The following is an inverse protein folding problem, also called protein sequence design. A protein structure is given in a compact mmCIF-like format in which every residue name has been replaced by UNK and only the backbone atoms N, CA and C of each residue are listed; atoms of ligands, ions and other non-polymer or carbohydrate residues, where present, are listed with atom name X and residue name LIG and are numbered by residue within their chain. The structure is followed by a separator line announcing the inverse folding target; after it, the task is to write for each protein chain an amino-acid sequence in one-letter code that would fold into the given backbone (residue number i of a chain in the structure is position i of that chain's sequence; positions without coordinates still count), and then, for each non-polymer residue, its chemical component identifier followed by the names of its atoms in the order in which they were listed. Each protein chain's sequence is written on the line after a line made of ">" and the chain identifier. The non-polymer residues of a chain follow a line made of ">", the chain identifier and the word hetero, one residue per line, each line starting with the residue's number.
data_IF_159568027460
#
_entry.id   IF_159568027460
#
_cell.length_a   1.000
_cell.length_b   1.000
_cell.length_c   1.000
_cell.angle_alpha   90.00
_cell.angle_beta   90.00
_cell.angle_gamma   90.00
#
_symmetry.space_group_name_H-M   'P 1'
#
loop_
_entity.id
_entity.type
_entity.pdbx_description
1 polymer ?
#
# COMPACT_ATOMS: atom_id res chain seq x y z
N UNK A 1 -12.25 30.30 -0.72
CA UNK A 1 -13.14 30.25 -0.84
C UNK A 1 -14.01 29.48 0.17
N UNK A 2 -15.29 29.49 0.64
CA UNK A 2 -16.29 28.64 1.41
C UNK A 2 -15.81 27.26 0.68
N UNK A 3 -16.29 26.20 2.00
CA UNK A 3 -15.97 24.91 1.91
C UNK A 3 -16.83 23.83 0.65
N UNK A 4 -16.84 24.19 -0.67
CA UNK A 4 -17.95 23.93 -1.25
C UNK A 4 -17.60 22.52 -2.04
N UNK A 5 -18.27 21.49 -1.83
CA UNK A 5 -17.75 20.06 -2.31
C UNK A 5 -18.31 20.10 -3.68
N UNK A 6 -19.29 21.07 -4.38
CA UNK A 6 -19.74 20.88 -5.03
C UNK A 6 -18.40 21.23 -6.73
N UNK A 7 -18.28 22.23 -5.97
CA UNK A 7 -16.60 23.10 -7.15
C UNK A 7 -15.63 21.55 -6.93
N UNK A 8 -15.62 21.31 -5.85
CA UNK A 8 -14.44 20.50 -5.79
C UNK A 8 -14.27 19.18 -6.81
N UNK A 9 -15.63 18.78 -6.88
CA UNK A 9 -15.87 17.78 -7.85
C UNK A 9 -16.04 18.20 -9.30
N UNK A 10 -16.64 19.11 -9.56
CA UNK A 10 -16.49 20.28 -10.80
C UNK A 10 -14.83 19.84 -11.07
N UNK A 11 -13.90 20.01 -10.51
CA UNK A 11 -12.90 20.16 -10.64
C UNK A 11 -11.70 18.99 -10.78
N UNK A 12 -12.57 18.37 -9.78
CA UNK A 12 -12.33 16.61 -10.04
C UNK A 12 -12.75 16.02 -11.70
N UNK A 13 -13.43 16.89 -12.46
CA UNK A 13 -13.94 16.20 -13.43
C UNK A 13 -13.11 16.56 -14.70
N UNK A 14 -12.31 17.53 -14.71
CA UNK A 14 -11.39 17.76 -15.28
C UNK A 14 -9.83 17.45 -15.09
N UNK A 15 -9.66 17.32 -13.30
CA UNK A 15 -8.34 17.09 -13.34
C UNK A 15 -8.13 15.50 -13.62
N UNK A 16 -9.16 14.56 -13.67
CA UNK A 16 -9.15 13.15 -13.34
C UNK A 16 -8.88 12.75 -14.91
N UNK A 17 -8.63 13.45 -15.70
CA UNK A 17 -8.35 13.65 -17.04
C UNK A 17 -6.82 13.47 -17.46
N UNK A 18 -5.98 13.51 -16.40
CA UNK A 18 -4.90 13.56 -16.72
C UNK A 18 -4.23 12.58 -15.97
N UNK A 19 -2.77 12.04 -16.21
CA UNK A 19 -2.45 10.90 -15.75
C UNK A 19 -1.86 10.83 -14.17
N UNK A 20 -1.93 10.06 -13.02
CA UNK A 20 -1.62 10.62 -11.46
C UNK A 20 -0.12 11.47 -11.65
N UNK A 21 0.95 11.35 -12.01
CA UNK A 21 1.99 11.70 -12.66
C UNK A 21 2.09 13.47 -12.49
N UNK A 22 1.17 13.80 -13.52
CA UNK A 22 0.75 15.39 -13.67
C UNK A 22 0.04 16.18 -12.26
N UNK A 23 -1.29 15.30 -11.63
CA UNK A 23 -2.31 15.80 -11.19
C UNK A 23 -1.16 15.68 -9.42
N UNK A 24 0.25 14.92 -9.55
CA UNK A 24 0.60 14.48 -7.84
C UNK A 24 1.56 15.94 -8.29
N UNK A 25 2.28 16.80 -9.30
CA UNK A 25 2.67 17.37 -9.42
C UNK A 25 2.06 18.53 -9.42
N UNK A 26 0.66 19.40 -9.77
CA UNK A 26 0.07 20.10 -9.79
C UNK A 26 -0.03 20.07 -7.79
N UNK A 27 -0.67 18.79 -7.12
CA UNK A 27 -1.08 18.62 -5.98
C UNK A 27 0.36 19.45 -5.25
N UNK A 28 1.41 19.09 -5.61
CA UNK A 28 2.55 19.47 -4.91
C UNK A 28 2.76 21.00 -4.88
N UNK A 29 2.87 21.42 -6.04
CA UNK A 29 2.85 23.08 -5.88
C UNK A 29 1.54 23.66 -5.39
N UNK A 30 0.56 23.32 -5.39
CA UNK A 30 -0.82 23.55 -4.75
C UNK A 30 -0.58 23.71 -3.40
N UNK A 31 -0.01 22.67 -2.49
CA UNK A 31 0.09 22.50 -1.25
C UNK A 31 1.43 23.36 -0.84
N UNK A 32 2.64 23.12 -1.59
CA UNK A 32 3.84 23.48 -1.15
C UNK A 32 4.02 25.67 -1.62
N UNK A 33 3.49 25.59 -2.92
CA UNK A 33 3.97 26.73 -3.57
C UNK A 33 3.20 27.94 -3.68
N UNK A 34 1.82 27.51 -3.92
CA UNK A 34 0.74 28.69 -4.13
C UNK A 34 0.28 28.80 -2.96
N UNK A 35 0.32 28.87 -2.02
CA UNK A 35 0.04 29.32 -0.34
C UNK A 35 0.90 30.23 -0.03
N UNK A 36 2.36 30.60 -0.31
CA UNK A 36 3.35 31.02 -0.01
C UNK A 36 3.38 32.67 -0.82
N UNK A 37 2.55 32.59 -2.48
CA UNK A 37 2.50 33.53 -3.28
C UNK A 37 2.11 34.94 -2.90
N UNK A 38 1.13 34.71 -1.83
CA UNK A 38 0.11 36.14 -1.42
C UNK A 38 -0.49 35.79 -0.15
N UNK A 39 -0.49 37.24 0.32
CA UNK A 39 -0.64 37.61 2.00
C UNK A 39 -2.55 37.23 2.28
N UNK A 40 -3.29 37.20 1.51
CA UNK A 40 -4.43 36.30 1.89
C UNK A 40 -4.33 34.51 1.44
N UNK A 41 -3.65 34.28 1.05
CA UNK A 41 -3.65 32.59 0.75
C UNK A 41 -2.62 32.22 1.98
N UNK A 42 -2.14 33.36 2.51
CA UNK A 42 -0.59 32.95 3.93
C UNK A 42 -1.90 32.50 5.32
N UNK A 43 -2.45 33.84 4.79
CA UNK A 43 -3.80 34.02 5.86
C UNK A 43 -4.62 33.06 6.18
N UNK A 44 -5.02 32.36 5.08
CA UNK A 44 -5.97 31.15 4.90
C UNK A 44 -5.26 29.75 5.20
N UNK A 45 -3.97 30.19 4.93
CA UNK A 45 -3.28 28.40 5.46
C UNK A 45 -3.59 28.80 6.97
N UNK A 46 -2.79 29.61 7.67
CA UNK A 46 -2.73 30.12 8.93
C UNK A 46 -4.08 29.85 9.47
N UNK A 47 -4.94 30.08 9.55
CA UNK A 47 -6.58 29.66 9.82
C UNK A 47 -7.00 28.40 9.39
N UNK A 48 -6.81 27.80 8.38
CA UNK A 48 -6.96 26.36 7.99
C UNK A 48 -6.33 25.45 9.48
N UNK A 49 -4.75 25.56 9.04
CA UNK A 49 -4.22 24.76 10.25
C UNK A 49 -4.46 25.00 11.76
N UNK A 50 -4.63 26.45 12.04
CA UNK A 50 -5.37 26.28 13.32
C UNK A 50 -7.13 25.54 13.43
N UNK A 51 -7.53 25.62 12.60
CA UNK A 51 -8.82 24.74 12.85
C UNK A 51 -8.79 23.47 12.13
N UNK A 52 -7.68 22.50 11.48
CA UNK A 52 -7.35 21.64 11.54
C UNK A 52 -6.49 20.91 12.66
N UNK A 53 -5.84 21.63 13.45
CA UNK A 53 -5.36 21.41 14.74
C UNK A 53 -6.67 21.03 15.98
N UNK A 54 -7.37 22.03 15.99
CA UNK A 54 -8.86 22.22 16.98
C UNK A 54 -9.60 21.02 16.68
N UNK A 55 -9.73 20.68 15.47
CA UNK A 55 -10.70 19.09 15.03
C UNK A 55 -9.63 18.15 15.37
N UNK A 56 -8.25 17.61 14.88
CA UNK A 56 -8.07 16.50 15.24
C UNK A 56 -7.66 15.96 16.62
N UNK A 57 -7.37 17.45 17.31
CA UNK A 57 -7.92 17.07 18.84
C UNK A 57 -8.90 16.46 19.52
N UNK A 58 -10.47 16.37 18.93
CA UNK A 58 -11.52 15.76 19.02
C UNK A 58 -11.78 14.30 18.35
N UNK A 59 -11.13 13.80 17.34
CA UNK A 59 -11.17 12.72 16.75
C UNK A 59 -11.34 11.61 17.64
N UNK A 60 -12.32 10.72 17.82
CA UNK A 60 -12.44 9.19 18.47
C UNK A 60 -13.49 8.35 17.83
N UNK A 61 -13.21 7.37 18.41
CA UNK A 61 -14.03 6.50 17.66
C UNK A 61 -15.55 6.42 18.02
N UNK A 62 -16.14 6.86 18.99
CA UNK A 62 -17.33 7.91 18.92
C UNK A 62 -18.04 8.74 18.47
N UNK A 63 -17.14 9.76 17.99
CA UNK A 63 -17.57 10.99 17.12
C UNK A 63 -17.01 10.89 15.77
N UNK A 64 -16.90 9.69 15.08
CA UNK A 64 -16.11 9.93 14.13
C UNK A 64 -17.18 10.36 12.50
N UNK A 65 -18.54 10.23 12.79
CA UNK A 65 -19.64 11.04 11.54
C UNK A 65 -19.74 12.28 12.07
N UNK A 66 -19.95 12.87 13.05
CA UNK A 66 -19.96 14.20 13.33
C UNK A 66 -18.69 14.89 13.18
N UNK A 67 -17.57 14.65 13.52
CA UNK A 67 -16.17 14.56 13.43
C UNK A 67 -15.78 15.12 11.57
N UNK A 68 -16.19 14.01 10.97
CA UNK A 68 -15.83 13.39 9.76
C UNK A 68 -16.66 14.56 8.42
N UNK A 69 -17.40 15.10 8.87
CA UNK A 69 -18.65 15.72 8.32
C UNK A 69 -17.94 17.18 8.21
N UNK A 70 -17.06 17.91 9.40
CA UNK A 70 -16.07 18.63 9.57
C UNK A 70 -14.87 18.44 9.23
N UNK A 71 -13.98 17.29 9.08
CA UNK A 71 -12.84 16.94 7.73
C UNK A 71 -13.34 17.11 6.76
N UNK A 72 -14.74 16.74 6.38
CA UNK A 72 -15.11 17.00 5.19
C UNK A 72 -15.18 18.35 4.56
N UNK A 73 -15.38 19.11 4.82
CA UNK A 73 -16.10 20.38 5.42
C UNK A 73 -14.50 21.07 4.63
N UNK A 74 -13.84 20.91 5.50
CA UNK A 74 -12.12 21.71 5.72
C UNK A 74 -11.27 21.20 4.55
N UNK A 75 -11.59 19.58 4.27
CA UNK A 75 -10.78 18.83 2.60
C UNK A 75 -11.38 19.66 1.45
N UNK A 76 -12.69 20.62 1.02
CA UNK A 76 -12.86 21.10 0.36
C UNK A 76 -11.60 22.35 -0.34
N UNK A 77 -11.53 23.46 0.56
CA UNK A 77 -10.40 23.90 0.47
C UNK A 77 -9.29 23.68 0.70
N UNK A 78 -8.48 23.21 1.57
CA UNK A 78 -7.19 22.86 1.70
C UNK A 78 -7.02 21.43 1.91
N UNK A 79 -7.18 20.42 1.48
CA UNK A 79 -6.87 19.42 1.40
C UNK A 79 -5.27 18.45 2.17
N UNK A 80 -4.63 19.73 1.05
CA UNK A 80 -2.75 19.16 1.29
C UNK A 80 -2.81 19.00 2.98
N UNK A 81 -2.68 20.39 3.53
CA UNK A 81 -2.32 20.85 5.00
C UNK A 81 -3.49 20.25 5.85
N UNK A 82 -5.08 19.42 5.44
CA UNK A 82 -5.49 18.73 6.49
C UNK A 82 -4.65 17.33 6.25
N UNK A 83 -4.26 16.72 5.29
CA UNK A 83 -3.98 15.06 5.45
C UNK A 83 -2.45 15.54 5.34
N UNK A 84 -1.69 16.36 5.36
CA UNK A 84 0.13 16.20 6.23
C UNK A 84 -0.21 16.28 7.47
N UNK A 85 -1.43 17.31 8.19
CA UNK A 85 -1.33 17.43 9.72
C UNK A 85 -1.73 16.17 10.10
N UNK A 86 -2.86 15.26 9.41
CA UNK A 86 -3.33 14.18 9.59
C UNK A 86 -2.61 12.58 9.85
N UNK A 87 -1.19 12.82 8.85
CA UNK A 87 -0.49 11.51 8.53
C UNK A 87 0.54 12.11 9.60
N UNK A 88 0.87 13.27 9.86
CA UNK A 88 1.86 13.38 11.25
C UNK A 88 1.41 12.86 12.55
N UNK A 89 -0.03 13.11 13.01
CA UNK A 89 -0.60 12.95 14.22
C UNK A 89 -1.08 11.26 14.02
N UNK A 90 -1.20 10.22 12.77
CA UNK A 90 -1.31 9.05 12.70
C UNK A 90 0.10 8.35 12.78
N UNK A 91 1.62 8.88 12.33
CA UNK A 91 2.21 8.89 12.40
C UNK A 91 3.27 8.33 13.80
N UNK A 92 2.27 9.49 15.20
CA UNK A 92 2.63 9.24 16.89
C UNK A 92 1.83 8.66 16.92
N UNK A 93 0.42 8.35 16.67
CA UNK A 93 -1.02 7.65 17.46
C UNK A 93 -1.43 6.28 16.56
N UNK A 94 -0.87 5.37 16.71
CA UNK A 94 -1.25 4.12 16.27
C UNK A 94 -2.90 3.97 16.44
N UNK A 95 -3.20 3.69 17.53
CA UNK A 95 -4.71 4.24 17.62
C UNK A 95 -5.97 5.25 17.61
N UNK A 96 -4.99 5.96 16.74
CA UNK A 96 -6.04 7.29 15.87
C UNK A 96 -6.59 6.35 14.56
N UNK A 97 -5.50 5.62 13.65
CA UNK A 97 -6.00 5.41 12.66
C UNK A 97 -7.09 4.88 12.10
N UNK A 98 -8.23 3.88 12.84
CA UNK A 98 -9.06 3.78 12.84
C UNK A 98 -10.17 4.84 12.97
N UNK A 99 -10.25 5.23 13.97
CA UNK A 99 -11.35 6.73 13.85
C UNK A 99 -10.73 8.11 13.13
N UNK A 100 -9.68 8.13 12.69
CA UNK A 100 -9.14 9.23 11.41
C UNK A 100 -10.20 7.71 9.84
N UNK A 101 -10.23 6.68 9.68
CA UNK A 101 -10.25 6.68 8.18
C UNK A 101 -11.50 6.59 8.35
N UNK A 102 -12.44 6.14 9.94
CA UNK A 102 -13.62 6.64 9.86
C UNK A 102 -14.17 7.89 9.67
N UNK A 103 -13.42 9.32 9.80
CA UNK A 103 -13.92 10.25 9.83
C UNK A 103 -13.27 10.92 8.52
N UNK A 104 -12.68 10.04 7.52
CA UNK A 104 -12.67 10.22 5.85
C UNK A 104 -14.16 9.95 5.18
N UNK A 105 -14.86 9.68 5.77
CA UNK A 105 -15.86 9.23 4.68
C UNK A 105 -16.78 10.23 4.10
N UNK A 106 -16.35 11.05 4.31
CA UNK A 106 -17.31 12.42 3.51
C UNK A 106 -16.21 13.04 2.91
N UNK A 107 -14.94 12.53 2.13
CA UNK A 107 -14.23 13.22 1.00
C UNK A 107 -14.97 13.28 0.15
N UNK A 108 -14.70 14.20 -0.64
CA UNK A 108 -14.83 14.20 -2.04
C UNK A 108 -13.50 13.48 -3.11
N UNK A 109 -13.68 13.06 -4.27
CA UNK A 109 -13.09 12.02 -4.78
C UNK A 109 -11.30 12.92 -5.33
N UNK A 110 -11.84 14.23 -5.35
CA UNK A 110 -10.40 15.54 -5.37
C UNK A 110 -9.51 15.24 -4.69
N UNK A 111 -10.44 15.17 -3.11
CA UNK A 111 -9.96 15.08 -1.92
C UNK A 111 -9.01 13.69 -1.32
N UNK A 112 -9.59 12.30 -1.63
CA UNK A 112 -8.96 11.25 -1.91
C UNK A 112 -8.03 11.04 -2.88
N UNK A 113 -7.44 11.53 -4.06
CA UNK A 113 -6.51 11.79 -4.90
C UNK A 113 -5.16 12.59 -4.23
N UNK A 114 -5.39 13.70 -3.53
CA UNK A 114 -4.83 14.44 -2.81
C UNK A 114 -4.07 13.89 -1.66
N UNK A 115 -5.19 12.93 -0.90
CA UNK A 115 -4.67 12.11 0.23
C UNK A 115 -3.63 11.31 -0.13
N UNK A 116 -3.63 10.25 -1.52
CA UNK A 116 -2.85 9.42 -2.12
C UNK A 116 -1.66 10.04 -2.54
N UNK A 117 -1.56 11.62 -3.00
CA UNK A 117 -0.71 11.85 -2.75
C UNK A 117 0.28 12.70 -1.35
N UNK A 118 -0.64 13.29 -0.61
CA UNK A 118 0.34 13.57 0.77
C UNK A 118 0.76 12.19 1.39
N UNK A 119 0.24 10.78 1.32
CA UNK A 119 0.89 10.00 1.85
C UNK A 119 1.93 9.37 0.43
N UNK A 120 2.60 9.52 -0.12
CA UNK A 120 3.56 9.12 -0.74
C UNK A 120 4.52 10.38 -0.49
N UNK A 121 4.10 11.82 -0.28
CA UNK A 121 5.46 12.81 0.17
C UNK A 121 5.98 13.02 1.49
N UNK A 122 4.25 12.11 2.73
CA UNK A 122 4.84 11.65 3.49
C UNK A 122 5.68 10.64 3.74
N UNK A 123 5.61 9.77 2.70
CA UNK A 123 7.02 8.43 3.15
C UNK A 123 8.36 8.91 2.50
N UNK A 124 8.66 9.97 1.81
CA UNK A 124 9.83 10.18 1.02
C UNK A 124 9.93 11.20 2.02
N UNK A 125 9.94 11.44 3.23
CA UNK A 125 10.53 12.62 4.35
C UNK A 125 12.20 12.30 4.39
N UNK A 126 12.75 12.78 3.87
CA UNK A 126 14.48 13.03 3.68
C UNK A 126 15.03 12.99 5.04
N UNK A 127 14.34 13.64 6.33
CA UNK A 127 15.36 13.94 7.39
C UNK A 127 14.77 12.62 8.22
N UNK A 128 13.95 11.48 8.20
CA UNK A 128 13.62 10.06 8.69
C UNK A 128 14.50 9.07 8.30
N UNK A 129 15.18 8.71 9.68
CA UNK A 129 15.55 7.73 8.92
C UNK A 129 14.87 6.32 9.17
N UNK A 130 14.38 5.52 8.27
CA UNK A 130 12.77 4.54 8.49
C UNK A 130 13.29 3.32 9.24
N UNK A 131 14.59 3.46 10.01
CA UNK A 131 15.48 2.79 11.61
C UNK A 131 14.92 3.16 12.39
N UNK A 132 14.59 2.59 13.42
CA UNK A 132 14.91 3.39 14.67
C UNK A 132 16.45 3.52 15.26
N UNK A 133 16.52 4.56 15.96
CA UNK A 133 17.83 4.62 16.64
C UNK A 133 18.71 3.88 17.03
N UNK A 134 18.33 2.31 17.26
CA UNK A 134 18.59 1.18 17.85
C UNK A 134 19.35 0.39 16.77
N UNK A 135 19.27 0.98 15.22
CA UNK A 135 19.72 0.12 14.82
C UNK A 135 19.29 -1.30 13.72
N UNK A 136 18.32 -1.60 14.72
CA UNK A 136 17.86 -3.08 14.63
C UNK A 136 16.29 -3.02 14.25
N UNK A 137 15.55 -2.32 14.43
CA UNK A 137 14.13 -2.23 14.81
C UNK A 137 13.41 -1.01 13.42
N UNK A 138 12.57 -1.62 12.58
CA UNK A 138 11.82 -0.82 11.94
C UNK A 138 10.92 0.78 12.67
N UNK A 139 10.75 1.83 12.33
CA UNK A 139 10.45 2.73 12.95
C UNK A 139 9.00 2.65 12.83
N UNK A 140 8.34 3.12 14.50
CA UNK A 140 7.07 2.74 14.38
C UNK A 140 5.89 3.82 13.70
N UNK A 141 6.61 5.06 12.93
CA UNK A 141 5.43 6.04 12.24
C UNK A 141 5.80 5.15 10.73
N UNK A 142 6.41 4.41 10.57
CA UNK A 142 6.61 3.27 8.91
C UNK A 142 5.51 2.57 9.41
N UNK A 143 5.58 1.94 10.48
CA UNK A 143 4.28 0.70 10.67
C UNK A 143 3.09 1.15 10.84
N UNK A 144 3.19 2.52 11.18
CA UNK A 144 1.71 3.17 11.42
C UNK A 144 0.93 3.98 10.63
N UNK A 145 1.97 4.19 9.51
CA UNK A 145 2.10 4.78 7.96
C UNK A 145 1.63 3.42 7.03
N UNK A 146 2.05 2.18 7.27
CA UNK A 146 1.69 1.24 6.42
C UNK A 146 0.20 0.74 6.56
N UNK A 147 0.29 0.55 8.25
CA UNK A 147 -0.88 0.21 8.80
C UNK A 147 -2.28 0.87 8.32
N UNK A 148 -1.93 1.94 7.90
CA UNK A 148 -3.09 3.19 7.76
C UNK A 148 -3.23 3.14 6.10
N UNK A 149 -1.98 2.84 5.43
CA UNK A 149 -2.24 2.97 3.77
C UNK A 149 -2.95 1.42 3.15
N UNK A 150 -2.76 0.30 4.12
CA UNK A 150 -3.92 -0.54 4.14
C UNK A 150 -5.31 -0.34 4.33
N UNK A 151 -5.84 -0.01 5.61
CA UNK A 151 -7.12 0.33 5.78
C UNK A 151 -7.60 1.30 4.87
N UNK A 152 -6.95 2.67 4.91
CA UNK A 152 -7.25 3.49 3.23
C UNK A 152 -7.81 2.82 2.27
N UNK A 153 -6.77 2.26 1.26
CA UNK A 153 -7.69 1.94 0.43
C UNK A 153 -8.29 0.62 0.55
N UNK A 154 -8.23 0.16 1.30
CA UNK A 154 -9.08 -1.22 1.67
C UNK A 154 -10.82 -0.74 1.47
N UNK A 155 -10.67 0.50 2.69
CA UNK A 155 -12.06 1.06 2.80
C UNK A 155 -12.56 1.90 1.66
N UNK A 156 -11.60 3.15 0.74
CA UNK A 156 -12.11 3.70 0.19
C UNK A 156 -12.21 3.66 -1.33
N UNK A 157 -12.46 4.24 -2.73
CA UNK A 157 -12.27 4.51 -3.86
C UNK A 157 -10.89 5.23 -4.54
N UNK A 158 -10.05 4.95 -3.22
CA UNK A 158 -8.61 5.81 -4.25
C UNK A 158 -7.76 4.96 -5.09
N UNK A 159 -7.00 6.20 -6.11
CA UNK A 159 -6.20 5.25 -6.85
C UNK A 159 -5.04 4.73 -6.20
N UNK A 160 -4.44 3.53 -6.45
CA UNK A 160 -3.02 2.43 -6.09
C UNK A 160 -1.96 2.98 -6.47
N UNK A 161 -2.07 3.75 -8.09
CA UNK A 161 -1.20 3.53 -9.21
C UNK A 161 0.63 4.89 -8.60
N UNK A 162 0.02 5.60 -7.79
CA UNK A 162 1.51 6.25 -7.21
C UNK A 162 2.02 5.49 -6.05
N UNK A 163 1.08 4.85 -4.95
CA UNK A 163 1.99 3.83 -3.94
C UNK A 163 2.71 2.70 -4.46
N UNK A 164 2.10 1.95 -5.45
CA UNK A 164 2.42 1.09 -6.13
C UNK A 164 3.99 1.48 -6.81
N UNK A 165 3.50 2.75 -7.40
CA UNK A 165 4.61 3.06 -7.83
C UNK A 165 5.62 3.05 -7.39
N UNK A 166 5.98 3.89 -6.80
CA UNK A 166 6.26 4.46 -5.39
C UNK A 166 6.92 2.99 -4.78
N UNK A 167 6.64 1.58 -4.14
CA UNK A 167 7.10 0.70 -3.78
C UNK A 167 7.95 0.42 -4.62
N UNK A 168 7.62 0.40 -6.19
CA UNK A 168 8.34 -0.51 -6.59
C UNK A 168 9.90 0.77 -7.14
N UNK A 169 9.59 2.01 -7.18
CA UNK A 169 10.74 2.47 -7.23
C UNK A 169 12.05 2.53 -6.38
N UNK A 170 11.29 2.11 -4.92
CA UNK A 170 12.10 2.02 -3.71
C UNK A 170 13.07 0.79 -4.25
N UNK A 171 11.98 -0.62 -4.31
CA UNK A 171 12.68 -1.41 -4.53
C UNK A 171 14.03 -1.75 -5.32
N UNK A 172 13.38 -1.09 -6.79
CA UNK A 172 14.95 -0.60 -7.36
C UNK A 172 15.75 0.35 -7.38
N UNK A 173 16.18 0.86 -5.98
CA UNK A 173 16.81 1.43 -5.18
C UNK A 173 17.04 1.19 -3.98
N UNK A 174 17.23 -0.26 -3.91
CA UNK A 174 17.41 -1.23 -2.92
C UNK A 174 17.44 -0.77 -1.56
N UNK A 175 16.41 -0.02 -1.34
CA UNK A 175 15.26 -0.31 0.19
C UNK A 175 14.05 -0.78 0.51
N UNK A 176 14.87 -2.17 1.05
CA UNK A 176 13.88 -3.49 1.27
C UNK A 176 13.07 -2.48 2.27
N UNK A 177 12.73 -1.31 3.06
CA UNK A 177 11.75 -1.14 4.54
C UNK A 177 10.93 -0.84 3.84
N UNK A 178 10.44 -0.22 2.53
CA UNK A 178 9.17 0.41 2.02
C UNK A 178 8.39 -1.47 1.57
N UNK A 179 8.93 -2.31 1.36
CA UNK A 179 8.05 -3.42 1.09
C UNK A 179 7.26 -3.96 2.45
N UNK A 180 7.14 -3.05 3.44
CA UNK A 180 6.40 -3.09 4.49
C UNK A 180 5.02 -2.21 4.36
N UNK A 181 5.09 -1.49 3.39
CA UNK A 181 3.74 -0.63 2.68
C UNK A 181 2.75 -1.52 2.38
N UNK A 182 3.82 -2.85 1.00
CA UNK A 182 2.95 -3.71 -0.09
C UNK A 182 2.45 -4.67 1.05
N UNK A 183 3.13 -5.18 2.12
CA UNK A 183 2.52 -6.34 3.10
C UNK A 183 1.41 -5.76 3.71
N UNK A 184 1.32 -4.95 4.32
CA UNK A 184 -0.01 -3.71 4.64
C UNK A 184 -1.05 -4.16 3.33
N UNK A 185 -0.83 -3.81 2.15
CA UNK A 185 -1.88 -3.19 1.37
C UNK A 185 -2.59 -4.86 0.87
N UNK A 186 -1.87 -5.51 0.62
CA UNK A 186 -1.93 -7.15 0.46
C UNK A 186 -2.92 -7.44 1.57
N UNK A 187 -2.51 -7.52 2.73
CA UNK A 187 -2.90 -8.35 4.17
C UNK A 187 -4.50 -7.58 3.71
N UNK A 188 -4.61 -6.48 4.05
CA UNK A 188 -5.98 -5.83 4.25
C UNK A 188 -7.04 -5.52 3.11
N UNK A 189 -6.45 -5.71 1.83
CA UNK A 189 -7.43 -5.36 0.31
C UNK A 189 -7.60 -6.48 0.22
N UNK A 190 -6.46 -7.83 0.13
CA UNK A 190 -6.78 -9.03 -0.45
C UNK A 190 -7.36 -10.16 0.96
N UNK A 191 -7.10 -9.90 2.01
CA UNK A 191 -7.08 -10.64 3.10
C UNK A 191 -6.12 -11.68 3.18
N UNK A 192 -4.75 -11.48 2.64
CA UNK A 192 -4.05 -12.63 3.08
C UNK A 192 -2.91 -12.49 3.63
N UNK A 193 -3.04 -13.13 4.65
CA UNK A 193 -1.68 -12.76 5.91
C UNK A 193 -1.01 -13.73 5.58
N UNK A 194 0.48 -13.45 6.15
CA UNK A 194 1.59 -13.93 6.28
C UNK A 194 1.66 -15.04 7.23
N UNK A 195 2.20 -15.97 7.07
CA UNK A 195 1.69 -17.22 8.16
C UNK A 195 3.07 -17.50 8.76
N UNK A 196 2.57 -17.21 10.50
CA UNK A 196 3.88 -16.41 11.30
C UNK A 196 4.18 -17.75 12.03
N UNK A 197 2.40 -18.47 12.84
CA UNK A 197 2.52 -19.13 13.84
C UNK A 197 1.02 -20.33 13.27
N UNK A 198 1.21 -21.10 12.65
CA UNK A 198 0.25 -22.24 12.24
C UNK A 198 0.70 -23.48 13.05
N UNK A 199 -0.78 -24.20 13.68
CA UNK A 199 -0.34 -24.97 13.81
C UNK A 199 -0.20 -26.34 13.19
N UNK A 200 0.30 -27.67 13.33
CA UNK A 200 0.12 -28.75 12.50
C UNK A 200 -1.24 -29.25 11.73
N UNK A 201 -1.97 -29.27 12.68
CA UNK A 201 -3.54 -29.50 12.00
C UNK A 201 -3.95 -28.21 10.74
N UNK A 202 -3.25 -26.96 10.93
CA UNK A 202 -3.53 -25.79 9.98
C UNK A 202 -2.74 -25.92 8.67
N UNK A 203 -1.28 -26.33 9.50
CA UNK A 203 -0.38 -26.98 8.43
C UNK A 203 -0.74 -27.68 7.03
N UNK A 204 -1.48 -28.74 7.84
CA UNK A 204 -2.03 -30.52 7.19
C UNK A 204 -3.31 -29.75 6.50
N UNK A 205 -4.08 -28.76 6.77
CA UNK A 205 -5.37 -28.18 5.87
C UNK A 205 -4.82 -27.45 4.58
N UNK A 206 -3.75 -26.64 5.35
CA UNK A 206 -3.27 -25.87 3.89
C UNK A 206 -3.04 -26.43 2.83
N UNK A 207 -2.27 -27.88 2.99
CA UNK A 207 -2.46 -28.92 1.74
C UNK A 207 -3.46 -29.21 1.61
N UNK A 208 -4.59 -29.65 0.97
CA UNK A 208 -5.68 -29.87 1.21
C UNK A 208 -5.87 -28.81 0.04
N UNK A 209 -7.51 -29.44 -0.51
CA UNK A 209 -8.46 -28.52 -1.42
C UNK A 209 -8.74 -26.93 -0.92
N UNK A 210 -9.06 -26.38 -1.95
CA UNK A 210 -9.52 -25.01 -1.82
C UNK A 210 -10.35 -24.36 -0.66
N UNK A 211 -11.25 -25.64 -0.43
CA UNK A 211 -11.87 -25.54 1.02
C UNK A 211 -11.58 -25.65 2.06
N UNK A 212 -10.72 -26.36 2.18
CA UNK A 212 -9.86 -26.48 3.64
C UNK A 212 -8.85 -25.71 3.96
N UNK A 213 -8.12 -24.96 2.78
CA UNK A 213 -7.19 -24.19 2.62
C UNK A 213 -7.75 -22.84 3.55
N UNK A 214 -9.46 -22.29 2.69
CA UNK A 214 -10.14 -21.17 3.03
C UNK A 214 -10.31 -21.77 4.58
N UNK A 215 -10.62 -22.64 5.09
CA UNK A 215 -10.90 -23.35 6.61
C UNK A 215 -9.66 -22.49 7.63
N UNK A 216 -8.73 -23.01 7.12
CA UNK A 216 -7.43 -23.25 7.67
C UNK A 216 -6.54 -21.49 8.07
N UNK A 217 -6.45 -20.86 6.63
CA UNK A 217 -5.83 -19.85 6.43
C UNK A 217 -6.68 -18.42 6.56
N UNK A 218 -7.96 -18.44 7.23
CA UNK A 218 -8.47 -17.06 7.89
C UNK A 218 -8.58 -17.46 9.07
N UNK A 219 -7.63 -16.87 9.62
CA UNK A 219 -7.30 -16.94 10.97
C UNK A 219 -8.15 -15.91 12.02
N UNK A 220 -8.53 -14.66 10.76
CA UNK A 220 -9.41 -13.67 11.27
C UNK A 220 -10.52 -13.74 10.12
N UNK A 221 -11.85 -13.83 10.51
CA UNK A 221 -13.31 -13.92 9.48
C UNK A 221 -13.08 -12.84 8.16
N UNK A 222 -12.20 -12.11 7.83
CA UNK A 222 -12.07 -11.26 6.61
C UNK A 222 -13.22 -11.58 5.35
N UNK A 223 -14.21 -11.13 6.13
CA UNK A 223 -15.51 -11.13 5.41
C UNK A 223 -14.99 -9.73 4.49
N UNK A 224 -15.55 -9.50 3.28
CA UNK A 224 -15.61 -8.75 2.15
C UNK A 224 -14.35 -7.65 1.97
N UNK A 225 -13.15 -8.84 1.06
CA UNK A 225 -12.37 -8.56 0.48
C UNK A 225 -12.04 -8.40 -1.21
N UNK A 226 -13.38 -8.86 -1.60
CA UNK A 226 -13.10 -9.08 -2.95
C UNK A 226 -13.51 -7.93 -3.67
N UNK A 227 -14.19 -7.24 -3.68
CA UNK A 227 -14.06 -5.55 -4.04
C UNK A 227 -12.59 -4.81 -4.26
N UNK A 228 -12.01 -4.93 -3.06
CA UNK A 228 -11.26 -4.25 -2.35
C UNK A 228 -9.51 -4.86 -3.32
N UNK A 229 -9.75 -6.41 -3.16
CA UNK A 229 -8.86 -7.48 -3.90
C UNK A 229 -8.65 -6.82 -6.05
N UNK A 230 -9.95 -6.64 -6.01
CA UNK A 230 -9.64 -6.83 -7.56
C UNK A 230 -9.80 -5.51 -8.09
N UNK A 231 -10.06 -3.97 -6.81
CA UNK A 231 -8.84 -2.90 -7.43
C UNK A 231 -7.87 -2.83 -7.50
N UNK A 232 -7.15 -3.56 -6.51
CA UNK A 232 -5.50 -3.89 -6.19
C UNK A 232 -5.11 -4.31 -7.40
N UNK A 233 -6.05 -5.58 -7.99
CA UNK A 233 -5.56 -6.59 -9.50
C UNK A 233 -5.69 -5.24 -10.11
N UNK A 234 -6.78 -4.75 -10.60
CA UNK A 234 -6.60 -3.38 -11.47
C UNK A 234 -5.83 -2.67 -11.79
N UNK A 235 -5.54 -2.37 -9.88
CA UNK A 235 -4.36 -1.19 -10.12
C UNK A 235 -2.87 -1.37 -10.28
N UNK A 236 -2.56 -2.61 -10.20
CA UNK A 236 -1.16 -3.32 -10.39
C UNK A 236 -0.86 -3.83 -12.34
N UNK A 237 -2.60 -3.89 -12.35
CA UNK A 237 -2.63 -4.45 -14.32
C UNK A 237 -2.59 -3.06 -15.25
N UNK A 238 -3.45 -1.89 -15.04
CA UNK A 238 -2.86 -1.03 -15.69
C UNK A 238 -1.26 -0.14 -15.78
N UNK A 239 -0.55 -0.54 -14.72
CA UNK A 239 0.84 -0.25 -15.17
C UNK A 239 2.10 -1.26 -14.95
N UNK A 240 1.48 -2.25 -15.32
CA UNK A 240 2.02 -3.50 -15.56
C UNK A 240 3.37 -3.77 -14.23
N UNK A 241 2.81 -3.70 -13.08
CA UNK A 241 3.89 -3.39 -12.18
C UNK A 241 3.15 -4.54 -11.36
N UNK A 242 2.33 -5.86 -11.65
CA UNK A 242 2.25 -7.08 -11.13
C UNK A 242 3.50 -7.53 -11.42
N UNK A 243 4.50 -7.86 -12.24
CA UNK A 243 5.20 -8.75 -12.57
C UNK A 243 6.44 -7.61 -12.13
N UNK A 244 6.82 -6.94 -12.59
CA UNK A 244 7.38 -5.94 -12.05
C UNK A 244 8.10 -5.88 -10.23
N UNK A 245 6.77 -5.95 -9.83
CA UNK A 245 7.09 -5.80 -8.26
C UNK A 245 7.40 -7.30 -8.01
N UNK A 246 6.63 -8.32 -8.47
CA UNK A 246 7.04 -9.85 -8.24
C UNK A 246 8.69 -10.00 -8.29
N UNK A 247 9.16 -9.59 -9.18
CA UNK A 247 10.18 -9.81 -9.84
C UNK A 247 11.21 -8.74 -8.75
N UNK A 248 11.43 -7.91 -8.32
CA UNK A 248 11.63 -7.14 -7.52
C UNK A 248 11.91 -7.28 -6.18
N UNK A 249 10.73 -7.70 -5.59
CA UNK A 249 10.33 -8.41 -4.13
C UNK A 249 11.13 -9.69 -4.53
N UNK A 250 11.71 -10.19 -5.37
CA UNK A 250 12.30 -11.78 -5.02
C UNK A 250 13.94 -11.46 -5.05
N UNK A 251 14.26 -10.25 -5.89
CA UNK A 251 15.71 -9.64 -6.16
C UNK A 251 16.10 -9.35 -4.86
N UNK A 252 15.19 -8.78 -4.38
CA UNK A 252 15.37 -7.79 -3.02
C UNK A 252 15.35 -8.61 -1.86
N UNK A 253 15.48 -9.82 -1.51
CA UNK A 253 15.67 -11.04 -0.96
C UNK A 253 17.04 -11.26 -0.97
N UNK A 254 17.98 -11.47 -1.93
CA UNK A 254 19.45 -11.37 -1.68
C UNK A 254 19.99 -10.24 -2.18
N UNK A 255 19.55 -9.29 -2.36
CA UNK A 255 19.66 -7.45 -2.15
C UNK A 255 20.62 -7.41 -0.11
N UNK A 256 19.15 -7.89 -0.04
CA UNK A 256 19.23 -7.45 1.43
C UNK A 256 20.31 -8.09 2.47
N UNK A 257 20.62 -9.31 1.85
CA UNK A 257 21.70 -9.77 2.39
C UNK A 257 23.30 -9.15 2.21
N UNK A 258 23.12 -9.39 0.66
CA UNK A 258 24.61 -8.73 0.20
C UNK A 258 24.96 -7.22 -0.40
N UNK A 259 24.04 -6.33 -0.55
CA UNK A 259 23.96 -5.08 -0.86
C UNK A 259 23.84 -4.44 0.10
N UNK A 260 22.53 -4.44 0.96
CA UNK A 260 21.67 -3.21 1.51
C UNK A 260 22.35 -3.39 2.42
N UNK A 261 22.83 -4.39 3.13
CA UNK A 261 22.92 -4.36 4.76
C UNK A 261 24.45 -4.44 5.18
N UNK A 262 25.24 -4.64 4.48
CA UNK A 262 26.89 -4.74 4.36
C UNK A 262 27.70 -4.04 5.74
N UNK A 263 26.85 -3.18 6.37
CA UNK A 263 27.14 -2.59 7.74
C UNK A 263 26.70 -2.68 8.96
N UNK A 264 25.26 -3.45 8.46
CA UNK A 264 23.70 -3.44 9.44
C UNK A 264 24.14 -4.86 10.56
N UNK A 265 23.64 -4.29 11.57
CA UNK A 265 23.72 -5.83 12.46
C UNK A 265 22.67 -6.98 11.96
N UNK A 266 22.99 -8.47 12.37
CA UNK A 266 22.90 -8.93 11.37
C UNK A 266 21.25 -9.78 12.04
N UNK A 267 21.37 -8.90 12.79
CA UNK A 267 19.47 -9.05 13.30
C UNK A 267 18.56 -8.50 12.50
N UNK A 268 18.73 -7.45 12.22
CA UNK A 268 18.58 -6.40 11.17
C UNK A 268 18.08 -7.50 10.04
N UNK A 269 19.14 -7.75 9.62
CA UNK A 269 19.62 -8.31 7.89
C UNK A 269 18.67 -9.73 7.78
N UNK A 270 18.24 -10.43 9.22
CA UNK A 270 17.58 -11.59 8.97
C UNK A 270 16.07 -10.77 9.33
N UNK A 271 16.11 -9.96 9.86
CA UNK A 271 14.62 -9.60 9.81
C UNK A 271 13.78 -9.21 8.46
N UNK A 272 14.56 -7.98 7.66
CA UNK A 272 14.33 -7.46 6.62
C UNK A 272 14.49 -8.82 5.23
N UNK A 273 15.27 -10.01 5.63
CA UNK A 273 15.29 -11.05 4.61
C UNK A 273 13.80 -11.61 5.18
N UNK A 274 13.53 -12.29 6.16
CA UNK A 274 12.07 -12.79 6.74
C UNK A 274 10.75 -12.13 6.04
N UNK A 275 11.10 -10.66 6.48
CA UNK A 275 10.06 -9.56 5.51
C UNK A 275 9.90 -9.15 4.37
N UNK A 276 10.81 -10.18 3.41
CA UNK A 276 10.92 -9.94 1.86
C UNK A 276 10.19 -11.70 1.76
N UNK A 277 10.81 -12.57 1.88
CA UNK A 277 9.73 -13.74 2.10
C UNK A 277 8.84 -13.79 2.39
N UNK A 278 8.37 -13.29 3.61
CA UNK A 278 6.80 -13.08 3.70
C UNK A 278 6.17 -12.23 2.63
N UNK A 279 6.60 -10.99 2.09
CA UNK A 279 5.37 -9.87 1.36
C UNK A 279 5.62 -10.98 0.31
N UNK A 280 6.91 -11.84 -0.29
CA UNK A 280 7.28 -12.58 -1.26
C UNK A 280 5.85 -13.58 -1.32
N UNK A 281 5.84 -14.53 -0.57
CA UNK A 281 4.97 -15.41 -0.04
C UNK A 281 3.46 -15.00 -0.31
N UNK A 282 2.95 -14.08 0.41
CA UNK A 282 1.64 -13.31 0.54
C UNK A 282 1.43 -13.05 -1.03
N UNK A 283 2.50 -12.06 -1.50
CA UNK A 283 2.04 -11.17 -2.62
C UNK A 283 1.82 -12.21 -4.23
N UNK A 284 2.81 -13.32 -3.91
CA UNK A 284 2.60 -15.00 -5.32
C UNK A 284 1.64 -15.38 -4.91
N UNK A 285 0.93 -15.21 -3.53
CA UNK A 285 -0.23 -16.10 -3.18
C UNK A 285 -1.16 -15.37 -3.66
N UNK A 286 -1.01 -13.83 -3.50
CA UNK A 286 -2.67 -12.80 -4.28
C UNK A 286 -2.64 -12.82 -5.62
N UNK A 287 -1.52 -12.71 -6.13
CA UNK A 287 -1.65 -12.77 -7.90
C UNK A 287 -1.79 -14.32 -8.47
N UNK A 288 -2.08 -15.72 -7.40
CA UNK A 288 -2.36 -17.09 -8.02
C UNK A 288 -3.84 -17.00 -7.78
N UNK A 289 -4.38 -16.05 -6.84
CA UNK A 289 -6.10 -16.61 -5.92
C UNK A 289 -6.50 -15.67 -7.41
N UNK A 290 -5.94 -14.36 -7.95
CA UNK A 290 -6.81 -13.12 -8.35
C UNK A 290 -6.90 -13.45 -10.13
N UNK A 291 -5.26 -13.77 -10.54
CA UNK A 291 -5.57 -13.58 -11.83
C UNK A 291 -6.27 -15.03 -12.26
N UNK A 292 -6.44 -15.10 -13.64
CA UNK A 292 -7.14 -16.97 -14.21
C UNK A 292 -5.65 -17.23 -14.36
N UNK A 293 -5.31 -18.41 -14.50
CA UNK A 293 -4.17 -19.31 -15.11
C UNK A 293 -4.00 -19.14 -16.42
N UNK A 294 -4.31 -18.77 -17.27
CA UNK A 294 -4.07 -18.55 -18.24
C UNK A 294 -3.67 -16.69 -18.07
N UNK A 295 -4.43 -15.84 -17.34
CA UNK A 295 -3.98 -14.56 -17.46
C UNK A 295 -2.62 -14.54 -16.69
N UNK A 296 -2.59 -15.48 -15.54
CA UNK A 296 -1.06 -15.75 -14.90
C UNK A 296 0.02 -16.31 -15.24
N UNK A 297 0.19 -16.70 -16.10
CA UNK A 297 0.97 -18.02 -17.69
C UNK A 297 1.41 -16.67 -18.98
N UNK A 298 0.66 -15.82 -19.66
CA UNK A 298 0.64 -14.95 -20.12
C UNK A 298 1.41 -13.44 -19.48
N UNK A 299 0.97 -12.90 -18.62
CA UNK A 299 1.60 -11.83 -17.90
C UNK A 299 3.26 -12.22 -17.25
N UNK A 300 3.07 -13.72 -16.13
CA UNK A 300 4.61 -13.62 -15.86
C UNK A 300 5.44 -14.36 -16.50
N UNK A 301 6.70 -13.99 -16.98
CA UNK A 301 7.71 -14.58 -17.73
C UNK A 301 8.34 -16.30 -17.19
N UNK A 302 8.40 -16.91 -17.70
CA UNK A 302 8.58 -18.24 -18.22
C UNK A 302 10.15 -18.37 -16.92
N UNK A 303 10.11 -19.77 -16.46
CA UNK A 303 11.03 -20.42 -15.56
C UNK A 303 12.43 -19.80 -16.04
N UNK A 304 12.05 -19.90 -17.42
CA UNK A 304 14.32 -20.26 -18.22
C UNK A 304 14.54 -18.58 -18.12
N UNK A 305 13.72 -17.35 -18.21
CA UNK A 305 13.53 -16.33 -18.46
C UNK A 305 14.11 -15.65 -16.89
N UNK A 306 13.03 -16.28 -15.55
CA UNK A 306 12.97 -15.68 -14.44
C UNK A 306 14.75 -16.33 -13.89
N UNK A 307 15.15 -17.64 -14.21
CA UNK A 307 16.93 -17.82 -13.65
C UNK A 307 17.78 -17.28 -14.16
N UNK A 308 17.43 -17.04 -15.96
CA UNK A 308 18.81 -16.89 -16.89
C UNK A 308 18.84 -15.35 -16.90
N UNK A 309 17.32 -14.89 -17.14
CA UNK A 309 17.79 -12.68 -17.53
C UNK A 309 17.38 -12.57 -16.23
N UNK A 310 16.70 -12.55 -15.57
CA UNK A 310 16.21 -11.78 -13.76
C UNK A 310 16.92 -12.52 -13.08
N UNK A 311 17.98 -13.50 -12.88
CA UNK A 311 18.37 -13.68 -12.49
C UNK A 311 17.83 -13.88 -10.66
N UNK A 312 16.65 -14.73 -11.03
CA UNK A 312 16.11 -15.13 -9.47
C UNK A 312 16.67 -16.22 -9.06
N UNK A 313 16.32 -16.42 -7.74
CA UNK A 313 16.89 -17.69 -7.38
C UNK A 313 16.09 -18.77 -8.01
N UNK A 314 16.83 -20.26 -7.67
CA UNK A 314 15.93 -21.31 -8.28
C UNK A 314 14.52 -21.56 -7.13
N UNK A 315 14.48 -21.39 -6.00
CA UNK A 315 13.50 -21.67 -5.30
C UNK A 315 12.43 -20.84 -5.03
N UNK A 316 12.88 -19.48 -5.30
CA UNK A 316 11.65 -18.45 -5.63
C UNK A 316 10.83 -18.37 -7.20
N UNK A 317 11.96 -19.16 -8.06
CA UNK A 317 11.68 -18.76 -9.68
C UNK A 317 10.48 -20.41 -9.73
N UNK A 318 11.09 -21.53 -9.24
CA UNK A 318 9.97 -22.80 -8.96
C UNK A 318 8.99 -22.32 -8.10
N UNK A 319 8.66 -21.38 -6.95
CA UNK A 319 7.75 -20.99 -6.39
C UNK A 319 6.12 -20.85 -6.80
N UNK A 320 6.73 -19.32 -7.66
CA UNK A 320 6.17 -18.85 -8.86
C UNK A 320 5.86 -19.24 -10.03
N UNK A 321 6.46 -20.64 -10.42
CA UNK A 321 6.35 -21.25 -12.03
C UNK A 321 4.70 -22.38 -11.57
N UNK A 322 5.05 -22.76 -10.32
CA UNK A 322 4.26 -23.60 -9.90
C UNK A 322 2.64 -23.93 -10.00
N UNK A 323 2.10 -22.71 -10.16
CA UNK A 323 0.62 -22.84 -10.52
C UNK A 323 0.90 -23.17 -12.29
N UNK A 324 1.62 -22.23 -13.09
CA UNK A 324 1.56 -22.49 -14.31
C UNK A 324 2.17 -24.15 -14.36
N UNK A 325 3.22 -24.66 -14.01
CA UNK A 325 3.06 -26.29 -14.45
C UNK A 325 2.03 -27.24 -13.62
N UNK A 326 1.46 -26.89 -12.47
CA UNK A 326 0.57 -27.54 -12.46
C UNK A 326 -0.89 -27.47 -13.07
N UNK A 327 -1.12 -26.59 -14.03
CA UNK A 327 -2.10 -26.15 -14.96
C UNK A 327 -1.43 -26.91 -16.13
N UNK A 328 -0.48 -27.03 -16.72
CA UNK A 328 0.06 -28.02 -17.91
C UNK A 328 -0.31 -29.39 -17.69
N UNK A 329 0.03 -30.16 -16.52
CA UNK A 329 -0.02 -31.39 -16.06
C UNK A 329 -1.37 -31.65 -16.31
N UNK A 330 -2.27 -30.56 -15.30
CA UNK A 330 -3.65 -30.95 -15.75
C UNK A 330 -4.09 -30.62 -17.00
N UNK A 331 -4.22 -30.46 -18.06
CA UNK A 331 -4.26 -29.84 -19.00
C UNK A 331 -3.80 -31.18 -19.92
N UNK A 332 -2.57 -31.75 -19.84
CA UNK A 332 -1.98 -32.93 -20.74
C UNK A 332 -2.51 -34.38 -19.85
N UNK A 333 -3.50 -34.49 -18.54
CA UNK A 333 -3.86 -35.59 -18.33
C UNK A 333 -5.25 -35.39 -18.88
N UNK A 334 -5.84 -34.39 -18.92
CA UNK A 334 -7.04 -34.36 -19.40
C UNK A 334 -7.18 -34.86 -21.17
N UNK A 335 -6.40 -34.65 -21.80
CA UNK A 335 -6.16 -35.04 -22.82
C UNK A 335 -5.85 -35.92 -23.75
N UNK A 336 -5.44 -36.96 -22.06
CA UNK A 336 -5.22 -38.04 -22.34
C UNK A 336 -6.24 -39.31 -21.78
#
# INVERSE_FOLDING_TARGET
>A
MDCNCCVAEEIWSIVKLYPYQYRYSLYARWKNDTFQLQPQLIHRRGTAQKQIKALMKRVSKENSKPVGRLIGKLSHCSPGFLFEYILLQIQIYDNLIAPVVDSLKYLTSLSYDVLGYCLIEALEQVDRNPMQNDGTSISLWLQSLANFCGAIYKKYNIELSGLLQYVANQLKSHKSLDLLILKEVVQKMAGIEAAEEMTNEQLQAMCGGELLRGEAGYFSQVRNTKKSSQRLKEALASNDLAVALCLLIAQQKHCVIYRETAQSHLKLVGKLYDQCQDTLVQFGTFLGSTYSVEEYVERLPTIHNMLQKYHIHSDVAFFLARPMFSHAINVSFQRM
#
